data_IF_503764260354
#
_entry.id   IF_503764260354
#
_cell.length_a   1.000
_cell.length_b   1.000
_cell.length_c   1.000
_cell.angle_alpha   90.00
_cell.angle_beta   90.00
_cell.angle_gamma   90.00
#
_symmetry.space_group_name_H-M   'P 1'
#
loop_
_entity.id
_entity.type
_entity.pdbx_description
1 polymer ?
#
# COMPACT_ATOMS: atom_id res chain seq x y z
N UNK A 1 -14.49 -8.71 -46.14
CA UNK A 1 -14.11 -7.97 -45.48
C UNK A 1 -14.32 -8.63 -44.46
N UNK A 2 -12.68 -8.78 -42.83
CA UNK A 2 -13.40 -8.94 -41.98
C UNK A 2 -12.58 -8.48 -41.34
N UNK A 3 -13.79 -7.80 -40.42
CA UNK A 3 -12.85 -6.49 -39.49
C UNK A 3 -13.45 -7.16 -38.02
N UNK A 4 -12.36 -7.65 -37.70
CA UNK A 4 -12.23 -7.88 -35.88
C UNK A 4 -11.22 -6.26 -35.51
N UNK A 5 -12.32 -5.49 -34.91
CA UNK A 5 -11.75 -4.42 -34.22
C UNK A 5 -11.45 -5.08 -32.73
N UNK A 6 -10.15 -4.41 -32.64
CA UNK A 6 -9.66 -5.02 -30.83
C UNK A 6 -10.73 -4.52 -30.17
N UNK A 7 -11.07 -5.27 -29.25
CA UNK A 7 -11.89 -5.04 -27.80
C UNK A 7 -10.49 -4.89 -27.14
N UNK A 8 -9.98 -3.11 -26.91
CA UNK A 8 -9.28 -2.94 -25.39
C UNK A 8 -10.21 -2.56 -24.65
N UNK A 9 -10.44 -3.30 -23.75
CA UNK A 9 -10.58 -3.32 -22.51
C UNK A 9 -9.61 -3.44 -21.15
N UNK A 10 -9.04 -1.95 -20.87
CA UNK A 10 -8.12 -2.02 -20.50
C UNK A 10 -9.24 -1.48 -19.07
N UNK A 11 -9.35 -2.23 -17.73
CA UNK A 11 -10.27 -2.34 -16.44
C UNK A 11 -8.90 -1.86 -15.60
N UNK A 12 -8.37 -0.39 -16.04
CA UNK A 12 -7.44 0.04 -15.09
C UNK A 12 -8.21 -0.16 -13.56
N UNK A 13 -8.18 -0.85 -12.75
CA UNK A 13 -8.45 -1.51 -11.43
C UNK A 13 -7.96 -0.25 -11.03
N UNK A 14 -8.12 0.69 -10.45
CA UNK A 14 -7.51 1.74 -9.32
C UNK A 14 -7.43 1.72 -8.40
N UNK A 15 -6.41 1.23 -7.42
CA UNK A 15 -6.01 1.06 -6.66
C UNK A 15 -5.40 2.11 -5.86
N UNK A 16 -6.23 2.33 -4.34
CA UNK A 16 -5.93 3.65 -3.60
C UNK A 16 -5.37 3.23 -2.12
N UNK A 17 -4.01 4.13 -1.92
CA UNK A 17 -3.95 3.64 -0.64
C UNK A 17 -3.97 4.99 0.52
N UNK A 18 -4.26 5.06 1.84
CA UNK A 18 -4.68 5.56 2.37
C UNK A 18 -3.80 5.27 3.69
N UNK A 19 -2.88 5.92 4.00
CA UNK A 19 -2.42 5.84 5.01
C UNK A 19 -2.53 6.45 6.54
N UNK A 20 -3.02 5.73 7.17
CA UNK A 20 -3.67 6.50 8.69
C UNK A 20 -3.15 5.85 9.91
N UNK A 21 -2.38 7.04 11.07
CA UNK A 21 -2.29 6.93 12.26
C UNK A 21 -0.56 6.58 12.28
N UNK A 22 0.05 7.05 11.09
CA UNK A 22 1.39 6.66 10.67
C UNK A 22 2.34 7.07 12.07
N UNK A 23 3.09 6.48 12.37
CA UNK A 23 3.62 7.04 14.13
C UNK A 23 5.16 6.67 13.78
N UNK A 24 6.35 6.94 14.85
CA UNK A 24 7.49 7.00 14.72
C UNK A 24 7.28 5.40 15.84
N UNK A 25 7.91 4.78 15.88
CA UNK A 25 8.38 3.70 16.94
C UNK A 25 9.17 3.77 17.32
N UNK A 26 10.34 3.32 18.45
CA UNK A 26 11.62 4.08 19.02
C UNK A 26 11.87 2.45 19.98
N UNK A 27 12.70 1.52 19.65
CA UNK A 27 13.01 0.58 20.22
C UNK A 27 14.67 0.43 21.00
N UNK A 28 15.12 -0.62 21.96
CA UNK A 28 16.35 -0.14 22.52
C UNK A 28 17.52 0.07 21.89
N UNK A 29 17.76 -0.17 20.17
CA UNK A 29 18.52 0.16 19.47
C UNK A 29 18.20 0.12 18.25
N UNK A 30 17.03 0.25 17.60
CA UNK A 30 16.25 0.50 16.58
C UNK A 30 15.28 1.39 16.65
N UNK A 31 14.53 1.65 15.42
CA UNK A 31 14.02 2.93 15.24
C UNK A 31 12.78 2.69 13.92
N UNK A 32 11.76 2.90 14.06
CA UNK A 32 10.76 2.44 12.86
C UNK A 32 9.43 3.40 12.70
N UNK A 33 8.59 2.96 12.29
CA UNK A 33 7.42 3.13 11.52
C UNK A 33 6.05 2.36 11.59
N UNK A 34 5.13 2.78 12.56
CA UNK A 34 4.03 1.82 12.31
C UNK A 34 2.45 2.70 12.05
N UNK A 35 1.65 1.97 11.34
CA UNK A 35 0.45 2.92 10.59
C UNK A 35 -0.74 2.25 10.30
N UNK A 36 -1.23 2.39 9.94
CA UNK A 36 -3.00 1.69 8.87
C UNK A 36 -2.79 2.03 7.40
N UNK A 37 -2.89 0.78 6.43
CA UNK A 37 -3.34 1.91 5.37
C UNK A 37 -4.38 0.51 4.74
N UNK A 38 -5.73 1.91 4.40
CA UNK A 38 -6.53 1.31 3.85
C UNK A 38 -6.34 1.41 2.42
N UNK A 39 -6.73 0.54 1.75
CA UNK A 39 -7.18 0.01 0.41
C UNK A 39 -8.42 0.11 0.11
N UNK A 40 -8.35 0.69 -0.97
CA UNK A 40 -9.83 0.87 -2.14
C UNK A 40 -9.21 0.59 -3.09
N UNK A 41 -10.32 -0.30 -4.02
CA UNK A 41 -9.90 -0.67 -5.56
C UNK A 41 -11.29 0.04 -5.87
N UNK A 42 -11.63 0.69 -6.98
CA UNK A 42 -12.19 1.82 -7.73
C UNK A 42 -13.45 2.72 -6.74
N UNK A 43 -12.81 2.89 -5.41
CA UNK A 43 -13.80 3.47 -4.35
C UNK A 43 -13.87 3.09 -3.36
N UNK A 44 -14.16 1.30 -3.67
CA UNK A 44 -14.34 0.55 -3.01
C UNK A 44 -13.61 0.22 -1.67
N UNK A 45 -13.68 -0.11 0.15
CA UNK A 45 -12.46 -1.23 0.70
C UNK A 45 -12.29 -2.88 -0.06
N UNK A 46 -11.25 -2.97 -0.17
CA UNK A 46 -10.84 -3.71 -0.65
C UNK A 46 -9.81 -4.50 0.90
N UNK A 47 -9.58 -3.28 1.36
CA UNK A 47 -8.54 -4.49 2.63
C UNK A 47 -7.68 -3.02 3.61
N UNK A 48 -7.95 -3.42 4.51
CA UNK A 48 -6.93 -2.69 5.73
C UNK A 48 -5.96 -3.48 6.62
N UNK A 49 -4.92 -3.06 5.68
CA UNK A 49 -3.60 -3.48 6.46
C UNK A 49 -3.13 -2.68 7.99
N UNK A 50 -2.09 -3.36 8.63
CA UNK A 50 -1.60 -2.66 10.25
C UNK A 50 0.08 -2.86 9.77
N UNK A 51 0.52 -2.08 9.04
CA UNK A 51 2.12 -2.05 8.89
C UNK A 51 2.88 -1.60 9.78
N UNK A 52 4.11 -2.07 10.04
CA UNK A 52 5.27 -2.08 11.20
C UNK A 52 6.13 -1.82 9.96
N UNK A 53 7.45 -1.37 10.34
CA UNK A 53 8.90 -0.79 9.73
C UNK A 53 9.88 -1.35 11.31
N UNK A 54 10.74 -1.84 10.99
CA UNK A 54 11.95 -1.69 11.69
C UNK A 54 13.29 -1.41 11.15
N UNK A 55 14.26 -0.36 11.81
CA UNK A 55 15.56 -0.09 11.23
C UNK A 55 16.49 -0.55 12.12
N UNK A 56 17.50 -1.18 12.40
CA UNK A 56 18.50 -1.47 13.02
C UNK A 56 20.11 -1.02 12.16
N UNK A 57 20.61 0.43 12.79
CA UNK A 57 21.49 0.58 12.34
C UNK A 57 23.00 -0.34 12.41
N UNK A 58 23.76 -0.67 11.56
CA UNK A 58 25.17 -1.37 11.51
C UNK A 58 25.79 -1.22 12.83
N UNK A 59 26.55 -2.33 13.55
CA UNK A 59 26.87 -2.51 14.24
C UNK A 59 28.59 -1.71 14.05
N UNK A 60 28.86 -0.72 14.58
CA UNK A 60 30.05 -0.04 14.73
C UNK A 60 31.48 -1.06 14.07
#
# INVERSE_FOLDING_TARGET
MYGCAPATASISTAITFVFNGVRNIVGPNWTGGEGIIAVTRNGRPEATLYARSAFTPPAG
#
